data_IF_614509023716
#
_entry.id   IF_614509023716
#
_cell.length_a   1.000
_cell.length_b   1.000
_cell.length_c   1.000
_cell.angle_alpha   90.00
_cell.angle_beta   90.00
_cell.angle_gamma   90.00
#
_symmetry.space_group_name_H-M   'P 1'
#
loop_
_entity.id
_entity.type
_entity.pdbx_description
1 polymer ?
#
# COMPACT_ATOMS: atom_id res chain seq x y z
N UNK A 1 -28.01 -32.71 32.49
CA UNK A 1 -28.12 -32.97 31.20
C UNK A 1 -26.65 -32.26 30.22
N UNK A 2 -26.15 -32.87 29.63
CA UNK A 2 -25.42 -33.15 28.36
C UNK A 2 -25.62 -32.12 27.50
N UNK A 3 -24.89 -30.58 27.12
CA UNK A 3 -25.34 -30.42 25.58
C UNK A 3 -23.79 -30.76 25.44
N UNK A 4 -24.10 -31.00 23.52
CA UNK A 4 -23.48 -31.02 22.95
C UNK A 4 -23.17 -29.67 21.97
N UNK A 5 -22.12 -28.70 21.77
CA UNK A 5 -22.05 -28.02 20.99
C UNK A 5 -20.05 -27.34 20.09
N UNK A 6 -20.74 -27.39 19.37
CA UNK A 6 -19.68 -26.75 18.35
C UNK A 6 -19.60 -25.26 18.37
N UNK A 7 -18.32 -25.08 18.95
CA UNK A 7 -17.65 -23.50 19.06
C UNK A 7 -16.86 -23.19 18.13
N UNK A 8 -17.42 -21.71 17.27
CA UNK A 8 -16.29 -20.95 16.49
C UNK A 8 -16.37 -20.25 16.51
N UNK A 9 -14.76 -19.45 17.03
CA UNK A 9 -14.39 -18.35 17.47
C UNK A 9 -13.89 -17.42 16.25
N UNK A 10 -13.46 -15.60 16.19
CA UNK A 10 -12.85 -15.17 14.82
C UNK A 10 -12.25 -13.68 15.88
N UNK A 11 -11.78 -13.27 15.95
CA UNK A 11 -11.26 -12.09 16.51
C UNK A 11 -10.01 -11.65 15.65
N UNK A 12 -10.32 -10.18 15.52
CA UNK A 12 -8.94 -9.46 15.31
C UNK A 12 -8.16 -8.76 16.03
N UNK A 13 -7.77 -9.33 17.22
CA UNK A 13 -6.85 -8.80 18.02
C UNK A 13 -6.04 -10.10 18.68
N UNK A 14 -4.83 -10.12 18.23
CA UNK A 14 -3.84 -10.74 18.80
C UNK A 14 -4.43 -11.69 20.00
N UNK A 15 -4.62 -12.78 20.63
CA UNK A 15 -4.90 -12.91 21.51
C UNK A 15 -4.02 -13.73 22.84
N UNK A 16 -2.37 -13.70 22.14
CA UNK A 16 -1.02 -14.10 22.99
C UNK A 16 -1.13 -12.90 23.67
N UNK A 17 -0.81 -11.60 22.71
CA UNK A 17 -0.78 -10.02 22.97
C UNK A 17 -1.65 -10.27 24.59
N UNK A 18 -2.74 -10.10 23.86
CA UNK A 18 -4.03 -10.15 25.09
C UNK A 18 -4.25 -10.69 26.32
N UNK A 19 -3.65 -11.68 26.19
CA UNK A 19 -3.27 -12.92 27.25
C UNK A 19 -1.96 -12.23 28.14
N UNK A 20 -0.78 -11.56 27.61
CA UNK A 20 0.17 -10.90 28.08
C UNK A 20 -0.40 -9.96 28.61
N UNK A 21 -1.36 -9.20 28.48
CA UNK A 21 -1.69 -7.38 28.91
C UNK A 21 -2.64 -8.11 29.94
N UNK A 22 -3.07 -9.33 30.44
CA UNK A 22 -4.07 -10.15 31.24
C UNK A 22 -5.02 -9.50 30.70
N UNK A 23 -5.80 -8.99 29.87
CA UNK A 23 -6.88 -8.49 28.91
C UNK A 23 -7.73 -9.91 28.73
N UNK A 24 -6.87 -10.79 28.60
CA UNK A 24 -7.60 -11.94 28.50
C UNK A 24 -7.46 -13.35 29.05
N UNK A 25 -7.98 -14.37 29.10
CA UNK A 25 -8.06 -15.45 30.16
C UNK A 25 -6.98 -16.83 29.58
N UNK A 26 -6.08 -16.84 29.79
CA UNK A 26 -4.99 -18.02 29.45
C UNK A 26 -5.85 -19.40 29.10
N UNK A 27 -6.85 -19.82 30.26
CA UNK A 27 -7.46 -21.05 30.22
C UNK A 27 -8.55 -21.09 28.93
N UNK A 28 -9.30 -19.87 28.66
CA UNK A 28 -10.20 -19.81 28.09
C UNK A 28 -9.22 -20.17 26.22
N UNK A 29 -8.12 -19.15 25.96
CA UNK A 29 -7.40 -19.68 24.89
C UNK A 29 -7.12 -20.89 24.71
N UNK A 30 -6.75 -21.60 25.61
CA UNK A 30 -6.21 -23.08 25.74
C UNK A 30 -7.40 -23.77 24.84
N UNK A 31 -8.25 -23.79 25.27
CA UNK A 31 -9.88 -24.33 25.07
C UNK A 31 -10.25 -23.89 23.89
N UNK A 32 -10.46 -22.88 22.98
CA UNK A 32 -11.14 -22.47 22.10
C UNK A 32 -9.61 -22.64 20.84
N UNK A 33 -8.42 -22.34 21.19
CA UNK A 33 -7.32 -22.33 20.23
C UNK A 33 -6.54 -24.00 19.50
N UNK A 34 -7.54 -24.76 19.88
CA UNK A 34 -7.47 -26.04 19.30
C UNK A 34 -7.04 -26.22 17.70
N UNK A 35 -7.75 -25.46 16.54
CA UNK A 35 -7.60 -25.15 15.24
C UNK A 35 -7.56 -23.99 15.00
N UNK A 36 -6.16 -22.96 14.52
CA UNK A 36 -6.10 -22.10 14.13
C UNK A 36 -6.47 -21.54 12.77
N UNK A 37 -7.12 -20.80 12.06
CA UNK A 37 -7.35 -20.48 10.80
C UNK A 37 -7.07 -19.07 10.21
N UNK A 38 -5.89 -19.15 10.40
CA UNK A 38 -5.45 -17.38 9.93
C UNK A 38 -6.39 -16.94 8.65
N UNK A 39 -6.89 -15.63 8.56
CA UNK A 39 -7.60 -15.03 7.33
C UNK A 39 -6.66 -13.96 6.59
N UNK A 40 -5.64 -14.27 6.04
CA UNK A 40 -4.80 -13.25 5.31
C UNK A 40 -5.67 -12.05 4.57
N UNK A 41 -4.95 -10.61 4.93
CA UNK A 41 -5.44 -9.39 4.52
C UNK A 41 -5.65 -9.40 2.69
N UNK A 42 -6.68 -8.38 2.44
CA UNK A 42 -6.88 -8.79 0.80
C UNK A 42 -5.59 -8.48 0.18
N UNK A 43 -4.74 -7.38 0.62
CA UNK A 43 -3.11 -7.05 -0.15
C UNK A 43 -2.41 -8.33 0.07
N UNK A 44 -2.50 -9.31 0.70
CA UNK A 44 -1.74 -10.90 0.78
C UNK A 44 -2.46 -11.72 -0.49
N UNK A 45 -3.55 -11.32 -0.78
CA UNK A 45 -4.57 -11.78 -1.86
C UNK A 45 -4.29 -11.86 -3.10
N UNK A 46 -3.44 -11.05 -3.52
CA UNK A 46 -2.89 -11.03 -4.94
C UNK A 46 -4.17 -10.56 -6.13
N UNK A 47 -3.91 -11.71 -6.86
CA UNK A 47 -5.52 -11.76 -7.58
C UNK A 47 -6.93 -11.70 -7.10
N UNK A 48 -7.03 -12.11 -6.24
CA UNK A 48 -8.07 -11.96 -5.57
C UNK A 48 -8.86 -10.59 -5.60
N UNK A 49 -8.36 -9.72 -5.56
CA UNK A 49 -8.86 -8.12 -6.00
C UNK A 49 -9.08 -7.77 -7.04
N UNK A 50 -8.72 -8.29 -7.90
CA UNK A 50 -9.73 -8.37 -9.47
C UNK A 50 -10.91 -9.19 -9.61
N UNK A 51 -10.96 -10.50 -9.27
CA UNK A 51 -12.31 -11.31 -8.86
C UNK A 51 -13.34 -10.64 -7.80
N UNK A 52 -13.05 -10.19 -6.55
CA UNK A 52 -13.40 -10.04 -5.67
C UNK A 52 -14.38 -8.42 -6.78
N UNK A 53 -13.43 -7.42 -7.30
CA UNK A 53 -13.71 -6.27 -7.98
C UNK A 53 -15.23 -6.61 -8.90
N UNK A 54 -14.77 -7.31 -9.94
CA UNK A 54 -15.54 -7.55 -10.65
C UNK A 54 -17.05 -8.14 -10.12
N UNK A 55 -16.82 -9.37 -9.21
CA UNK A 55 -18.23 -9.88 -8.39
C UNK A 55 -18.92 -8.82 -7.96
N UNK A 56 -17.85 -7.56 -7.40
CA UNK A 56 -18.71 -6.46 -6.61
C UNK A 56 -19.42 -5.37 -7.50
N UNK A 57 -18.98 -5.44 -9.06
CA UNK A 57 -19.22 -4.12 -9.99
C UNK A 57 -20.51 -5.26 -10.74
N UNK A 58 -20.64 -6.43 -10.73
CA UNK A 58 -21.98 -7.43 -11.38
C UNK A 58 -22.96 -7.00 -10.04
N UNK A 59 -22.38 -7.29 -8.93
CA UNK A 59 -24.14 -7.25 -8.39
C UNK A 59 -24.36 -6.02 -7.83
N UNK A 60 -23.77 -4.84 -8.16
CA UNK A 60 -24.03 -3.30 -7.75
C UNK A 60 -25.02 -2.89 -9.11
N UNK A 61 -23.97 -2.91 -10.02
CA UNK A 61 -24.57 -2.83 -12.00
C UNK A 61 -25.79 -3.61 -11.53
N UNK A 62 -26.40 -4.56 -11.07
CA UNK A 62 -27.60 -5.17 -11.24
C UNK A 62 -28.57 -4.55 -10.12
N UNK A 63 -28.29 -4.35 -9.00
CA UNK A 63 -28.80 -3.88 -7.47
C UNK A 63 -29.25 -2.15 -8.18
N UNK A 64 -28.51 -1.51 -8.44
CA UNK A 64 -28.74 0.17 -9.02
C UNK A 64 -29.21 -0.09 -10.51
N UNK A 65 -29.41 -1.06 -11.39
CA UNK A 65 -29.62 -1.09 -12.76
C UNK A 65 -28.95 0.29 -13.92
N UNK A 66 -27.77 -0.27 -13.31
CA UNK A 66 -26.88 0.58 -14.38
C UNK A 66 -25.84 -0.38 -15.32
N UNK A 67 -25.64 -0.26 -16.38
CA UNK A 67 -25.15 -0.60 -17.70
C UNK A 67 -23.90 -0.15 -17.48
N UNK A 68 -23.02 -0.80 -16.52
CA UNK A 68 -21.65 -0.36 -16.17
C UNK A 68 -21.06 -1.97 -17.02
N UNK A 69 -20.12 -1.92 -17.65
CA UNK A 69 -19.35 -3.11 -18.65
C UNK A 69 -18.27 -3.61 -17.85
N UNK A 70 -17.90 -3.11 -17.02
CA UNK A 70 -16.63 -2.75 -16.30
C UNK A 70 -15.64 -1.80 -16.04
N UNK A 71 -14.21 -2.33 -15.82
CA UNK A 71 -13.19 -1.35 -14.92
C UNK A 71 -12.37 -0.60 -16.63
N UNK A 72 -12.16 0.64 -16.36
CA UNK A 72 -11.39 0.92 -17.41
C UNK A 72 -9.15 0.31 -16.77
N UNK A 73 -8.24 0.21 -17.46
CA UNK A 73 -6.99 -0.56 -17.62
C UNK A 73 -6.35 0.08 -16.14
N UNK A 74 -6.68 1.58 -16.10
CA UNK A 74 -5.47 2.64 -15.41
C UNK A 74 -6.61 2.10 -13.74
N UNK A 75 -7.55 2.18 -14.02
CA UNK A 75 -8.39 1.35 -12.88
C UNK A 75 -8.69 0.82 -12.29
N UNK A 76 -8.14 -0.90 -13.16
CA UNK A 76 -7.85 -1.76 -12.53
C UNK A 76 -6.53 -2.02 -12.03
N UNK A 77 -5.18 -0.98 -12.62
CA UNK A 77 -4.18 -1.03 -11.82
C UNK A 77 -4.14 -0.45 -10.71
N UNK A 78 -5.23 0.86 -10.50
CA UNK A 78 -5.31 1.28 -8.87
C UNK A 78 -5.78 0.41 -8.07
N UNK A 79 -6.34 -0.51 -8.72
CA UNK A 79 -7.34 -1.24 -7.34
C UNK A 79 -6.13 -2.43 -7.24
N UNK A 80 -5.62 -2.79 -7.81
CA UNK A 80 -4.28 -3.98 -7.51
C UNK A 80 -3.17 -3.25 -6.57
N UNK A 81 -2.84 -2.20 -6.93
CA UNK A 81 -1.74 -1.43 -6.37
C UNK A 81 -2.21 -0.96 -4.66
N UNK A 82 -3.59 -0.56 -4.56
CA UNK A 82 -4.19 -0.52 -3.61
C UNK A 82 -3.94 -1.30 -2.20
N UNK A 83 -3.44 -0.69 -0.89
CA UNK A 83 -3.14 -1.15 0.07
C UNK A 83 -4.50 -2.43 0.89
N UNK A 84 -5.40 -1.65 0.39
CA UNK A 84 -6.48 -1.64 1.11
C UNK A 84 -7.51 -2.15 2.81
N UNK A 85 -6.72 -0.96 3.69
CA UNK A 85 -7.16 -1.31 4.88
C UNK A 85 -7.96 -1.84 5.54
N UNK A 86 -8.87 -1.52 4.87
CA UNK A 86 -10.59 -1.96 5.11
C UNK A 86 -10.76 -3.16 4.62
N UNK A 87 -10.04 -4.17 3.87
CA UNK A 87 -9.91 -4.77 3.79
C UNK A 87 -11.33 -5.12 2.71
N UNK A 88 -11.98 -6.62 2.38
CA UNK A 88 -12.56 -6.80 1.59
C UNK A 88 -13.87 -5.86 1.91
N UNK A 89 -14.54 -4.90 2.90
CA UNK A 89 -15.32 -4.34 3.08
C UNK A 89 -15.28 -2.89 2.34
N UNK A 90 -13.90 -2.46 2.70
CA UNK A 90 -13.35 -0.82 2.00
C UNK A 90 -13.60 -1.02 -0.01
N UNK A 91 -13.04 -2.89 -0.36
CA UNK A 91 -13.36 -2.77 -1.56
C UNK A 91 -14.67 -2.75 -1.91
N UNK A 92 -15.25 -3.22 -1.34
CA UNK A 92 -17.12 -3.19 -1.62
C UNK A 92 -17.47 -2.02 -1.26
N UNK A 93 -17.13 -1.18 -0.73
CA UNK A 93 -18.03 0.03 -0.27
C UNK A 93 -17.21 1.21 -1.36
N UNK A 94 -15.66 0.84 -1.82
CA UNK A 94 -15.51 1.61 -3.13
C UNK A 94 -15.90 1.19 -4.35
N UNK A 95 -15.90 0.18 -4.83
CA UNK A 95 -17.33 0.03 -6.06
C UNK A 95 -18.61 0.05 -5.74
N UNK A 96 -19.32 0.08 -4.42
CA UNK A 96 -20.76 0.50 -4.83
C UNK A 96 -20.74 1.85 -4.96
N UNK A 97 -19.67 2.55 -4.17
CA UNK A 97 -19.83 4.11 -4.83
C UNK A 97 -19.46 4.68 -5.59
N UNK A 98 -18.20 4.03 -6.08
CA UNK A 98 -18.49 4.02 -7.84
C UNK A 98 -19.32 3.90 -9.11
N UNK A 99 -20.12 2.73 -8.31
CA UNK A 99 -21.41 2.47 -9.31
C UNK A 99 -22.16 2.99 -9.43
N UNK A 100 -22.32 3.88 -7.96
CA UNK A 100 -23.99 4.66 -7.41
C UNK A 100 -23.05 6.15 -8.38
N UNK A 101 -22.11 6.27 -8.79
CA UNK A 101 -21.93 8.15 -8.94
C UNK A 101 -21.55 7.96 -10.68
N UNK A 102 -20.90 6.80 -11.17
CA UNK A 102 -20.51 6.81 -12.41
C UNK A 102 -21.58 6.92 -13.30
N UNK A 103 -21.38 7.60 -14.47
CA UNK A 103 -22.84 8.39 -15.42
C UNK A 103 -22.17 7.18 -16.86
N UNK A 104 -20.82 6.45 -16.81
CA UNK A 104 -20.50 6.13 -18.12
C UNK A 104 -20.17 4.23 -17.86
N UNK A 105 -20.02 3.90 -19.01
CA UNK A 105 -20.13 2.22 -19.33
C UNK A 105 -18.75 1.87 -18.58
N UNK A 106 -18.22 2.41 -18.29
CA UNK A 106 -16.67 2.04 -17.41
C UNK A 106 -16.30 2.98 -16.32
N UNK A 107 -16.17 2.21 -15.15
CA UNK A 107 -15.48 3.08 -14.27
C UNK A 107 -14.09 3.24 -14.32
N UNK A 108 -13.95 4.67 -14.47
CA UNK A 108 -12.70 5.16 -14.45
C UNK A 108 -11.60 5.32 -13.13
N UNK A 109 -10.78 5.71 -13.54
CA UNK A 109 -9.27 6.07 -11.76
C UNK A 109 -9.98 7.14 -10.86
N UNK A 110 -10.63 8.05 -11.75
CA UNK A 110 -11.44 9.04 -10.79
C UNK A 110 -12.49 8.89 -10.03
N UNK A 111 -13.28 7.77 -10.09
CA UNK A 111 -14.47 7.45 -9.89
C UNK A 111 -14.29 6.61 -8.67
N UNK A 112 -13.23 6.57 -8.03
CA UNK A 112 -13.06 5.70 -7.27
C UNK A 112 -12.44 6.58 -5.95
N UNK A 113 -12.16 7.89 -6.07
CA UNK A 113 -11.22 8.77 -5.19
C UNK A 113 -10.50 8.19 -3.82
N UNK A 114 -9.62 7.25 -4.13
CA UNK A 114 -9.26 6.21 -3.41
C UNK A 114 -8.10 7.63 -2.63
N UNK A 115 -8.23 7.89 -2.13
CA UNK A 115 -7.12 8.35 -0.95
C UNK A 115 -6.12 7.32 -1.00
N UNK A 116 -5.20 7.36 -1.64
CA UNK A 116 -4.08 7.07 -1.72
C UNK A 116 -3.85 7.32 -0.28
N UNK A 117 -3.45 6.47 0.69
CA UNK A 117 -2.15 7.07 1.52
C UNK A 117 -1.25 7.46 0.58
N UNK A 118 -1.08 8.83 0.35
CA UNK A 118 -0.02 9.31 -0.07
C UNK A 118 0.74 8.66 1.17
N UNK A 119 2.30 7.52 0.68
CA UNK A 119 2.60 6.73 0.79
C UNK A 119 2.96 7.37 2.54
N UNK A 120 2.55 6.79 3.49
CA UNK A 120 3.50 6.64 4.57
C UNK A 120 5.14 6.23 4.04
N UNK A 121 5.75 6.81 2.88
CA UNK A 121 6.63 8.16 4.29
C UNK A 121 6.25 8.20 4.80
N UNK A 122 6.53 7.25 6.00
CA UNK A 122 7.78 7.73 7.03
C UNK A 122 8.24 8.73 6.80
N UNK A 123 7.84 9.61 7.44
CA UNK A 123 8.60 10.34 8.38
C UNK A 123 10.10 10.14 8.70
N UNK A 124 10.45 9.33 7.61
CA UNK A 124 11.47 10.02 7.46
C UNK A 124 11.49 11.28 7.34
N UNK A 125 11.75 12.29 8.15
CA UNK A 125 12.53 13.32 7.83
C UNK A 125 13.74 12.85 6.91
N UNK A 126 13.74 12.81 5.57
CA UNK A 126 13.84 13.34 4.65
C UNK A 126 13.88 14.41 4.29
N UNK A 127 14.93 15.43 5.95
CA UNK A 127 15.35 16.14 5.57
C UNK A 127 15.34 16.68 4.22
N UNK A 128 14.99 17.84 3.26
CA UNK A 128 15.46 17.98 2.25
C UNK A 128 17.05 18.50 2.84
N UNK A 129 17.71 17.82 2.78
CA UNK A 129 19.08 17.77 3.12
C UNK A 129 19.81 17.74 1.52
N UNK A 130 19.74 19.16 1.28
CA UNK A 130 20.34 19.91 0.00
C UNK A 130 21.52 19.11 -0.12
N UNK A 131 22.33 18.71 1.24
CA UNK A 131 23.89 18.43 1.67
C UNK A 131 23.71 16.61 0.47
N UNK A 132 22.96 16.28 1.30
CA UNK A 132 22.68 14.28 0.81
C UNK A 132 22.58 14.37 -0.47
N UNK A 133 21.64 15.63 -1.13
CA UNK A 133 21.28 15.20 -2.98
C UNK A 133 22.10 15.97 -3.53
N UNK A 134 22.92 16.49 -3.24
CA UNK A 134 24.37 16.99 -3.98
C UNK A 134 25.37 15.79 -3.41
N UNK A 135 25.59 15.37 -2.82
CA UNK A 135 26.16 13.96 -2.31
C UNK A 135 26.72 13.71 -3.27
N UNK A 136 24.82 12.80 -3.27
CA UNK A 136 24.50 11.78 -4.34
C UNK A 136 24.42 12.09 -5.59
N UNK A 137 24.60 12.98 -5.96
CA UNK A 137 24.71 13.93 -7.66
C UNK A 137 26.10 14.06 -7.93
N UNK A 138 26.66 14.60 -7.18
CA UNK A 138 28.58 14.48 -7.18
C UNK A 138 28.70 12.85 -7.49
N UNK A 139 28.77 12.00 -6.99
CA UNK A 139 28.86 10.77 -6.99
C UNK A 139 28.32 10.44 -7.98
N UNK A 140 26.94 10.00 -8.92
CA UNK A 140 26.55 10.25 -10.01
C UNK A 140 27.12 10.13 -10.81
N UNK A 141 27.31 11.57 -10.85
CA UNK A 141 28.60 12.47 -11.94
C UNK A 141 30.39 11.86 -11.68
N UNK A 142 30.66 11.24 -10.76
CA UNK A 142 32.05 11.18 -10.61
C UNK A 142 32.00 9.75 -11.53
N UNK A 143 30.95 8.90 -10.95
CA UNK A 143 30.79 7.38 -11.65
C UNK A 143 30.91 7.15 -13.63
N UNK A 144 29.90 8.02 -13.97
CA UNK A 144 29.59 8.57 -14.93
C UNK A 144 31.13 9.06 -15.78
N UNK A 145 31.71 9.75 -15.16
CA UNK A 145 32.68 10.16 -15.75
C UNK A 145 34.28 9.41 -15.71
N UNK A 146 33.97 8.11 -14.95
CA UNK A 146 34.86 7.39 -14.54
C UNK A 146 36.07 8.03 -13.51
N UNK A 147 35.74 9.17 -12.53
CA UNK A 147 36.79 9.75 -11.94
C UNK A 147 37.49 10.72 -12.34
N UNK A 148 37.06 11.38 -13.56
CA UNK A 148 37.21 12.35 -14.46
C UNK A 148 36.80 13.52 -13.54
N UNK A 149 37.67 14.39 -13.26
CA UNK A 149 37.01 15.40 -12.34
C UNK A 149 36.61 16.86 -13.18
N UNK A 150 37.33 16.83 -14.32
CA UNK A 150 36.67 17.94 -15.11
C UNK A 150 35.39 17.97 -16.12
N UNK A 151 34.90 16.73 -16.41
CA UNK A 151 34.10 16.30 -16.92
C UNK A 151 33.09 15.87 -15.96
N UNK A 152 33.13 15.88 -15.07
CA UNK A 152 31.86 15.38 -14.38
C UNK A 152 31.37 17.29 -13.73
N UNK A 153 32.50 18.20 -13.64
CA UNK A 153 32.11 19.33 -13.28
C UNK A 153 31.23 20.03 -14.44
N UNK A 154 31.71 19.76 -15.66
CA UNK A 154 31.51 20.14 -16.69
C UNK A 154 29.99 19.64 -16.55
N UNK A 155 29.58 18.33 -16.68
CA UNK A 155 28.30 17.93 -16.18
C UNK A 155 27.29 18.33 -15.41
N UNK A 156 28.00 18.45 -14.11
CA UNK A 156 27.31 19.28 -12.83
C UNK A 156 27.06 21.08 -13.39
N UNK A 157 27.63 21.37 -14.18
CA UNK A 157 27.69 22.69 -14.41
C UNK A 157 27.92 23.89 -13.76
N UNK A 158 28.73 23.14 -13.11
CA UNK A 158 29.84 24.09 -11.78
C UNK A 158 31.20 23.85 -12.13
N UNK A 159 32.40 24.94 -11.43
CA UNK A 159 33.68 25.14 -11.82
C UNK A 159 34.19 23.86 -11.25
N UNK A 160 35.22 23.75 -12.00
CA UNK A 160 36.23 22.47 -11.20
C UNK A 160 36.48 22.92 -9.73
N UNK A 161 36.97 23.76 -9.33
CA UNK A 161 37.12 24.28 -8.12
C UNK A 161 36.15 24.21 -7.38
N UNK A 162 34.98 24.38 -7.77
CA UNK A 162 33.62 24.57 -6.55
C UNK A 162 33.50 22.92 -6.31
N UNK A 163 33.23 21.87 -7.48
CA UNK A 163 33.49 20.88 -7.38
C UNK A 163 34.45 20.04 -6.20
N UNK A 164 36.00 20.86 -6.46
CA UNK A 164 36.73 19.97 -5.50
C UNK A 164 36.49 20.43 -3.96
N UNK A 165 36.11 22.06 -3.76
CA UNK A 165 35.72 22.32 -2.35
C UNK A 165 34.33 21.57 -1.99
N UNK A 166 33.32 20.66 -2.88
CA UNK A 166 32.50 20.12 -2.69
C UNK A 166 32.54 18.55 -1.97
N UNK A 167 33.47 17.89 -2.55
CA UNK A 167 34.59 16.80 -2.48
C UNK A 167 35.15 16.93 -1.24
N UNK A 168 35.80 17.90 -0.50
CA UNK A 168 36.32 18.18 0.52
C UNK A 168 35.08 18.22 2.04
N UNK A 169 34.25 18.95 1.57
CA UNK A 169 33.44 19.44 2.65
C UNK A 169 32.60 18.04 2.82
N UNK A 170 32.34 17.03 1.61
CA UNK A 170 31.51 15.76 2.11
C UNK A 170 32.37 14.71 2.20
N UNK A 171 33.57 14.73 2.41
CA UNK A 171 34.71 13.94 2.41
C UNK A 171 34.71 12.08 1.50
N UNK A 172 34.47 12.67 0.50
CA UNK A 172 34.67 12.34 -1.07
C UNK A 172 35.70 12.03 -1.94
#
# INVERSE_FOLDING_TARGET
TSINVRLICATNTDLHTAVQDGSFRQDLLYRINTIEIFIPPLRERGNDISLLADHFLKRYSHKYKKEIEGFSREARQLLKQYNWPGNIRELQHVIERAVILSDQKKLQYDDFMLRTPVSSYHEKEEKFNLEELEKKTIQEALHHCSGNLTQAADLLGITRTSLYRRLEKYGL
#
